data_IF_782110144143
#
_entry.id   IF_782110144143
#
_cell.length_a   1.000
_cell.length_b   1.000
_cell.length_c   1.000
_cell.angle_alpha   90.00
_cell.angle_beta   90.00
_cell.angle_gamma   90.00
#
_symmetry.space_group_name_H-M   'P 1'
#
loop_
_entity.id
_entity.type
_entity.pdbx_description
1 polymer ?
#
# COMPACT_ATOMS: atom_id res chain seq x y z
N UNK A 1 -34.32 -31.21 28.92
CA UNK A 1 -34.19 -32.83 28.04
C UNK A 1 -34.78 -31.71 26.97
N UNK A 2 -34.16 -31.14 26.00
CA UNK A 2 -34.06 -30.89 24.66
C UNK A 2 -32.64 -31.13 23.85
N UNK A 3 -32.22 -31.96 23.50
CA UNK A 3 -30.64 -32.45 23.25
C UNK A 3 -31.20 -32.35 21.53
N UNK A 4 -30.27 -30.84 21.14
CA UNK A 4 -29.59 -30.95 20.08
C UNK A 4 -28.13 -30.45 19.57
N UNK A 5 -27.15 -31.23 18.54
CA UNK A 5 -26.24 -31.08 18.35
C UNK A 5 -25.23 -30.44 18.55
N UNK A 6 -23.78 -30.93 19.37
CA UNK A 6 -22.14 -30.71 19.00
C UNK A 6 -22.34 -30.72 17.36
N UNK A 7 -22.16 -29.65 16.72
CA UNK A 7 -21.13 -29.57 15.68
C UNK A 7 -20.50 -28.27 15.61
N UNK A 8 -19.26 -28.29 15.15
CA UNK A 8 -18.02 -27.54 15.77
C UNK A 8 -18.33 -26.33 15.18
N UNK A 9 -18.78 -25.35 16.40
CA UNK A 9 -18.33 -24.36 16.50
C UNK A 9 -16.87 -23.59 15.57
N UNK A 10 -16.99 -23.07 14.41
CA UNK A 10 -16.17 -21.73 14.01
C UNK A 10 -16.83 -20.58 14.92
N UNK A 11 -16.50 -20.03 15.45
CA UNK A 11 -16.94 -18.78 16.21
C UNK A 11 -17.28 -17.59 15.23
N UNK A 12 -18.12 -17.25 14.70
CA UNK A 12 -18.86 -16.13 13.49
C UNK A 12 -17.48 -14.97 13.78
N UNK A 13 -17.20 -14.55 15.17
CA UNK A 13 -17.23 -13.20 15.89
C UNK A 13 -15.44 -13.18 15.65
N UNK A 14 -14.61 -14.24 15.39
CA UNK A 14 -13.07 -14.37 15.00
C UNK A 14 -12.41 -13.72 13.59
N UNK A 15 -13.48 -13.63 12.87
CA UNK A 15 -12.95 -13.66 11.10
C UNK A 15 -13.47 -11.94 10.73
N UNK A 16 -13.56 -10.98 11.64
CA UNK A 16 -13.05 -9.60 11.64
C UNK A 16 -11.73 -9.20 12.18
N UNK A 17 -11.23 -9.04 10.88
CA UNK A 17 -9.74 -8.17 10.91
C UNK A 17 -9.80 -7.03 12.09
N UNK A 18 -10.02 -7.09 13.28
CA UNK A 18 -10.03 -6.22 14.37
C UNK A 18 -8.42 -4.91 14.11
N UNK A 19 -9.03 -3.89 14.03
CA UNK A 19 -8.11 -2.99 14.44
C UNK A 19 -6.95 -3.16 15.26
N UNK A 20 -5.69 -3.64 14.91
CA UNK A 20 -4.92 -3.73 16.27
C UNK A 20 -4.19 -2.48 16.49
N UNK A 21 -4.13 -2.54 18.20
CA UNK A 21 -3.70 -1.14 18.31
C UNK A 21 -1.91 -1.40 18.70
N UNK A 22 -1.31 -0.60 18.09
CA UNK A 22 0.40 -1.12 17.92
C UNK A 22 1.02 0.28 18.79
N UNK A 23 1.78 -0.46 19.97
CA UNK A 23 2.49 0.94 20.95
C UNK A 23 3.93 1.13 19.65
N UNK A 24 4.58 2.16 19.62
CA UNK A 24 5.65 2.26 18.99
C UNK A 24 6.47 3.49 19.42
N UNK A 25 7.67 3.09 19.75
CA UNK A 25 8.45 4.24 20.71
C UNK A 25 8.59 5.09 19.41
N UNK A 26 8.62 6.84 19.40
CA UNK A 26 9.15 7.45 18.85
C UNK A 26 9.98 8.69 19.29
N UNK A 27 10.88 8.74 18.76
CA UNK A 27 11.78 10.22 19.06
C UNK A 27 11.26 11.39 19.68
N UNK A 28 12.28 12.95 20.22
CA UNK A 28 11.82 13.88 19.71
C UNK A 28 11.53 14.46 18.67
N UNK A 29 12.20 14.11 17.40
CA UNK A 29 11.55 14.79 16.28
C UNK A 29 10.05 14.28 15.23
N UNK A 30 10.27 12.59 15.33
CA UNK A 30 8.45 12.31 15.37
C UNK A 30 7.52 12.91 16.51
N UNK A 31 7.84 12.96 17.62
CA UNK A 31 7.21 13.14 18.60
C UNK A 31 6.20 14.57 17.81
N UNK A 32 7.30 15.20 17.84
CA UNK A 32 7.04 17.04 16.97
C UNK A 32 6.75 17.22 16.11
N UNK A 33 6.86 16.20 15.14
CA UNK A 33 6.33 16.43 13.42
C UNK A 33 4.66 15.85 13.40
N UNK A 34 4.58 14.83 14.15
CA UNK A 34 2.78 14.28 14.50
C UNK A 34 1.99 15.21 16.04
N UNK A 35 2.57 16.34 16.17
CA UNK A 35 2.05 17.21 16.66
C UNK A 35 2.09 18.04 16.18
N UNK A 36 2.99 18.73 14.96
CA UNK A 36 2.33 20.07 14.56
C UNK A 36 1.45 19.79 13.77
N UNK A 37 1.49 18.14 12.99
CA UNK A 37 0.53 18.12 11.99
C UNK A 37 -1.33 17.96 12.56
N UNK A 38 -1.06 17.43 13.83
CA UNK A 38 -2.43 17.75 14.53
C UNK A 38 -2.98 19.08 15.23
N UNK A 39 -1.75 19.59 15.51
CA UNK A 39 -2.06 21.29 16.08
C UNK A 39 -2.53 21.88 14.46
N UNK A 40 -1.38 21.53 13.28
CA UNK A 40 -2.65 22.64 12.31
C UNK A 40 -3.83 22.07 11.57
N UNK A 41 -4.87 21.23 12.38
CA UNK A 41 -5.83 21.26 12.05
C UNK A 41 -6.48 20.10 10.85
N UNK A 42 -4.96 19.04 10.20
CA UNK A 42 -5.13 18.73 9.19
C UNK A 42 -5.44 16.86 9.68
N UNK A 43 -5.24 16.61 10.83
CA UNK A 43 -5.46 15.65 11.14
C UNK A 43 -6.00 15.49 12.61
N UNK A 44 -6.60 14.59 13.00
CA UNK A 44 -7.61 14.59 14.53
C UNK A 44 -6.60 14.31 15.79
N UNK A 45 -5.57 13.37 15.35
CA UNK A 45 -4.78 12.16 16.08
C UNK A 45 -3.39 11.82 15.50
N UNK A 46 -2.46 11.71 16.37
CA UNK A 46 -1.43 11.29 15.77
C UNK A 46 -1.80 9.87 15.03
N UNK A 47 -2.60 9.22 15.45
CA UNK A 47 -2.64 7.61 15.12
C UNK A 47 -3.45 8.20 13.84
N UNK A 48 -4.05 8.99 13.42
CA UNK A 48 -4.22 9.12 11.70
C UNK A 48 -3.16 10.15 11.10
N UNK A 49 -2.24 11.09 11.66
CA UNK A 49 -0.73 10.86 11.20
C UNK A 49 0.09 9.63 11.05
N UNK A 50 0.03 9.03 11.60
CA UNK A 50 0.84 8.01 11.62
C UNK A 50 0.16 6.23 10.36
N UNK A 51 -1.13 7.04 10.60
CA UNK A 51 -2.03 5.91 9.00
C UNK A 51 -1.69 6.19 7.62
N UNK A 52 -1.71 8.01 7.75
CA UNK A 52 -1.59 8.36 6.73
C UNK A 52 -0.23 8.18 6.15
N UNK A 53 0.89 8.25 6.33
CA UNK A 53 2.06 7.92 6.77
C UNK A 53 2.37 7.06 6.03
N UNK A 54 1.56 5.91 6.78
CA UNK A 54 1.75 4.24 6.52
C UNK A 54 1.46 3.80 5.09
N UNK A 55 0.03 5.06 4.42
CA UNK A 55 -0.30 4.49 3.47
C UNK A 55 0.19 4.98 1.98
N UNK A 56 0.94 6.25 2.51
CA UNK A 56 1.51 6.24 1.64
C UNK A 56 3.23 5.58 1.27
N UNK A 57 3.32 5.40 2.24
CA UNK A 57 4.64 4.14 2.21
C UNK A 57 3.74 2.81 0.87
N UNK A 58 3.38 2.49 1.52
CA UNK A 58 2.46 1.34 0.44
C UNK A 58 2.65 1.82 -0.35
N UNK A 59 1.77 2.63 -0.87
CA UNK A 59 1.73 3.51 -2.22
C UNK A 59 2.49 3.21 -3.05
N UNK A 60 3.93 3.86 -2.60
CA UNK A 60 5.37 4.08 -3.20
C UNK A 60 6.11 2.64 -2.86
N UNK A 61 5.67 1.79 -2.33
CA UNK A 61 5.89 0.38 -2.33
C UNK A 61 5.65 -0.70 -3.77
N UNK A 62 4.41 0.32 -3.73
CA UNK A 62 3.63 -0.56 -4.58
C UNK A 62 3.86 -0.28 -6.73
N UNK A 63 4.15 1.06 -5.93
CA UNK A 63 4.78 1.45 -7.35
C UNK A 63 6.18 1.27 -7.84
N UNK A 64 7.42 1.46 -7.08
CA UNK A 64 8.12 1.11 -6.82
C UNK A 64 8.51 -0.53 -7.70
N UNK A 65 7.62 -1.52 -6.69
CA UNK A 65 7.90 -2.59 -7.38
C UNK A 65 6.79 -3.08 -8.91
N UNK A 66 6.05 -1.77 -9.41
CA UNK A 66 5.45 -2.56 -10.56
C UNK A 66 6.39 -1.58 -11.65
N UNK A 67 7.34 -0.95 -11.24
CA UNK A 67 8.47 -0.45 -12.27
C UNK A 67 9.89 -1.20 -12.16
N UNK A 68 10.07 -1.80 -11.06
CA UNK A 68 10.76 -3.03 -11.39
C UNK A 68 10.62 -4.04 -12.20
N UNK A 69 9.06 -4.91 -12.02
CA UNK A 69 8.30 -5.51 -13.03
C UNK A 69 8.51 -5.24 -14.24
N UNK A 70 8.33 -4.14 -14.28
CA UNK A 70 8.10 -3.27 -16.00
C UNK A 70 9.43 -3.36 -16.36
N UNK A 71 10.63 -3.10 -15.89
CA UNK A 71 11.58 -3.07 -16.39
C UNK A 71 12.34 -4.70 -16.64
N UNK A 72 12.28 -5.19 -15.66
CA UNK A 72 12.48 -6.78 -16.05
C UNK A 72 11.82 -7.35 -17.20
N UNK A 73 10.54 -6.81 -17.15
CA UNK A 73 9.70 -7.43 -18.64
C UNK A 73 10.47 -7.04 -19.73
N UNK A 74 10.86 -5.49 -19.77
CA UNK A 74 11.41 -4.74 -20.47
C UNK A 74 12.82 -5.63 -21.16
N UNK A 75 14.13 -6.06 -19.98
CA UNK A 75 14.98 -6.64 -19.80
C UNK A 75 15.02 -8.17 -20.90
N UNK A 76 13.74 -8.80 -20.80
CA UNK A 76 13.19 -10.26 -20.73
C UNK A 76 12.57 -10.33 -22.10
N UNK A 77 11.86 -8.98 -22.88
CA UNK A 77 11.53 -8.52 -24.09
C UNK A 77 12.63 -8.79 -25.24
N UNK A 78 14.06 -8.94 -24.91
CA UNK A 78 14.76 -9.69 -26.19
C UNK A 78 15.74 -8.13 -26.47
N UNK A 79 16.57 -8.26 -27.52
CA UNK A 79 17.44 -7.42 -27.39
C UNK A 79 17.09 -6.13 -28.03
N UNK A 80 17.62 -5.07 -27.59
CA UNK A 80 17.09 -3.39 -27.90
C UNK A 80 17.94 -3.68 -29.81
N UNK A 81 16.13 -3.15 -30.77
CA UNK A 81 16.84 -2.56 -31.81
C UNK A 81 17.00 -1.24 -32.38
N UNK A 82 17.62 -0.59 -33.81
CA UNK A 82 17.27 0.61 -33.59
C UNK A 82 15.29 0.84 -33.76
N UNK A 83 15.12 1.75 -33.41
CA UNK A 83 13.84 2.66 -33.70
C UNK A 83 14.19 3.79 -34.33
N UNK A 84 13.19 3.45 -35.70
CA UNK A 84 12.53 5.04 -36.24
C UNK A 84 11.16 5.36 -35.96
N UNK A 85 10.92 6.41 -34.72
CA UNK A 85 9.67 7.27 -34.52
C UNK A 85 9.18 7.65 -36.20
N UNK A 86 9.39 8.14 -37.34
CA UNK A 86 8.89 8.33 -38.33
C UNK A 86 8.04 7.38 -39.05
N UNK A 87 9.04 6.61 -39.21
CA UNK A 87 8.50 5.24 -39.78
C UNK A 87 7.43 4.48 -38.55
N UNK A 88 7.33 4.55 -37.26
CA UNK A 88 6.24 3.98 -36.45
C UNK A 88 5.54 4.74 -36.83
N UNK A 89 5.03 6.21 -36.88
CA UNK A 89 4.09 6.74 -36.84
C UNK A 89 3.68 6.39 -37.96
N UNK A 90 4.28 6.92 -39.08
CA UNK A 90 3.54 6.55 -40.10
C UNK A 90 2.67 5.25 -40.58
N UNK A 91 2.93 4.36 -40.01
CA UNK A 91 2.78 2.91 -39.80
C UNK A 91 1.48 2.93 -38.92
N UNK A 92 1.14 3.68 -37.56
CA UNK A 92 0.01 3.65 -36.99
C UNK A 92 -0.97 4.40 -37.31
N UNK A 93 -0.56 5.43 -38.39
CA UNK A 93 -1.38 6.51 -39.22
C UNK A 93 -2.32 5.54 -40.15
N UNK A 94 -2.12 4.84 -40.69
CA UNK A 94 -2.23 4.14 -42.44
C UNK A 94 -3.19 3.04 -41.34
#
# INVERSE_FOLDING_TARGET
>A
MTLRAFLGGTNPWYLRPMAQNTSISLDGHFTGFLAREVESGRYRSASEVVRAGLRLLEDQETQLEALRAALVAGEASGEAAPFDLDAFIADKRA
#
